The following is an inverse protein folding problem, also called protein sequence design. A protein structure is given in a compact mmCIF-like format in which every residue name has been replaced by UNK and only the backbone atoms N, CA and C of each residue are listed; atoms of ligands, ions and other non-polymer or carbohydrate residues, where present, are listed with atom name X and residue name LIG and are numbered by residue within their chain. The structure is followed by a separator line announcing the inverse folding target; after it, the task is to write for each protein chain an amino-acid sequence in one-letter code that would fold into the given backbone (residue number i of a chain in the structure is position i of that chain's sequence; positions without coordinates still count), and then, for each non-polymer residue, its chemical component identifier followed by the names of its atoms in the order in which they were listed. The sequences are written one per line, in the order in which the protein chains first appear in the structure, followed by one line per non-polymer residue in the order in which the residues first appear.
data_IF_106287327683
#
_entry.id   IF_106287327683
#
_cell.length_a   1.000
_cell.length_b   1.000
_cell.length_c   1.000
_cell.angle_alpha   90.00
_cell.angle_beta   90.00
_cell.angle_gamma   90.00
#
_symmetry.space_group_name_H-M   'P 1'
#
loop_
_entity.id
_entity.type
_entity.pdbx_description
1 polymer ?
#
# COMPACT_ATOMS: atom_id res chain seq x y z
N UNK A 1 -17.37 22.99 -19.41
CA UNK A 1 -18.20 23.51 -18.37
C UNK A 1 -16.87 21.80 -17.39
N UNK A 2 -16.63 22.10 -16.58
CA UNK A 2 -15.24 21.15 -15.85
C UNK A 2 -16.16 20.31 -14.76
N UNK A 3 -16.53 19.05 -15.32
CA UNK A 3 -17.16 18.12 -14.24
C UNK A 3 -16.08 17.54 -13.01
N UNK A 4 -16.06 18.40 -12.20
CA UNK A 4 -15.19 17.40 -11.02
C UNK A 4 -15.89 16.35 -10.84
N UNK A 5 -15.12 15.12 -10.87
CA UNK A 5 -15.05 13.75 -9.93
C UNK A 5 -16.34 13.69 -9.32
N UNK A 6 -17.05 12.42 -10.22
CA UNK A 6 -17.65 11.44 -9.60
C UNK A 6 -17.85 9.89 -10.59
N UNK A 7 -16.61 9.54 -9.63
CA UNK A 7 -15.77 8.46 -9.79
C UNK A 7 -16.45 7.42 -8.87
N UNK A 8 -17.50 6.75 -9.47
CA UNK A 8 -18.92 5.89 -8.41
C UNK A 8 -18.08 4.27 -8.54
N UNK A 9 -17.61 3.89 -7.05
CA UNK A 9 -17.24 2.73 -6.97
C UNK A 9 -18.94 2.70 -6.09
N UNK A 10 -20.07 2.12 -6.58
CA UNK A 10 -21.13 2.26 -6.07
C UNK A 10 -21.30 1.13 -7.07
N UNK A 11 -21.74 -0.55 -6.88
CA UNK A 11 -22.44 -0.97 -8.00
C UNK A 11 -24.20 -0.32 -7.62
N UNK A 12 -24.51 0.39 -9.11
CA UNK A 12 -25.57 0.78 -9.02
C UNK A 12 -26.13 -0.79 -9.50
N UNK A 13 -27.63 -1.16 -8.76
CA UNK A 13 -28.39 -2.24 -8.92
C UNK A 13 -28.56 -2.50 -10.70
N UNK A 14 -27.93 -3.85 -10.15
CA UNK A 14 -27.33 -4.47 -12.00
C UNK A 14 -26.30 -3.83 -12.76
N UNK A 15 -25.24 -2.87 -12.29
CA UNK A 15 -24.37 -2.41 -13.36
C UNK A 15 -23.00 -2.94 -12.17
N UNK A 16 -22.62 -4.12 -12.86
CA UNK A 16 -21.15 -4.51 -12.94
C UNK A 16 -20.03 -3.58 -13.72
N UNK A 17 -19.15 -2.94 -13.17
CA UNK A 17 -18.01 -2.62 -14.13
C UNK A 17 -17.36 -3.71 -14.97
N UNK A 18 -17.17 -3.24 -16.08
CA UNK A 18 -16.41 -4.35 -16.67
C UNK A 18 -15.30 -4.18 -16.58
N UNK A 19 -14.50 -5.11 -17.05
CA UNK A 19 -12.31 -5.22 -16.99
C UNK A 19 -12.26 -3.83 -17.58
N UNK A 20 -12.68 -3.34 -18.70
CA UNK A 20 -11.86 -2.03 -19.24
C UNK A 20 -12.09 -0.83 -18.16
N UNK A 21 -13.58 -0.71 -17.69
CA UNK A 21 -13.83 0.29 -16.97
C UNK A 21 -12.61 0.20 -16.01
N UNK A 22 -12.48 -0.99 -14.34
CA UNK A 22 -11.50 -1.13 -13.99
C UNK A 22 -10.38 -0.89 -14.30
N UNK A 23 -9.69 -0.35 -15.42
CA UNK A 23 -8.49 -0.73 -15.89
C UNK A 23 -8.69 0.82 -16.13
N UNK A 24 -9.21 1.44 -17.01
CA UNK A 24 -9.17 2.70 -16.82
C UNK A 24 -9.32 3.43 -16.11
N UNK A 25 -10.39 3.17 -14.65
CA UNK A 25 -10.42 3.95 -13.51
C UNK A 25 -9.17 3.71 -12.91
N UNK A 26 -8.27 2.60 -12.83
CA UNK A 26 -7.03 2.23 -12.11
C UNK A 26 -5.84 3.40 -12.83
N UNK A 27 -6.11 3.14 -14.53
CA UNK A 27 -5.11 3.75 -15.00
C UNK A 27 -5.11 5.95 -15.19
N UNK A 28 -6.25 5.87 -14.61
CA UNK A 28 -6.71 7.63 -14.33
C UNK A 28 -5.55 8.27 -13.35
N UNK A 29 -5.27 9.69 -13.55
CA UNK A 29 -4.18 10.26 -13.19
C UNK A 29 -4.35 10.35 -11.76
N UNK A 30 -5.77 10.59 -11.40
CA UNK A 30 -5.66 10.74 -9.65
C UNK A 30 -5.71 9.71 -8.81
N UNK A 31 -6.17 8.38 -9.79
CA UNK A 31 -5.85 6.61 -9.11
C UNK A 31 -4.32 6.81 -8.80
N UNK A 32 -3.27 7.46 -10.16
CA UNK A 32 -1.69 6.72 -10.30
C UNK A 32 -1.47 7.56 -9.38
N UNK A 33 -1.75 9.14 -9.25
CA UNK A 33 -1.16 9.77 -8.11
C UNK A 33 -1.25 9.09 -6.48
N UNK A 34 -2.52 8.86 -6.45
CA UNK A 34 -3.29 8.35 -5.13
C UNK A 34 -2.30 6.87 -4.50
N UNK A 35 -1.68 5.95 -5.71
CA UNK A 35 -1.13 5.18 -5.39
C UNK A 35 0.38 5.41 -5.37
N UNK A 36 0.85 6.24 -6.23
CA UNK A 36 2.65 6.86 -6.18
C UNK A 36 2.91 7.52 -4.70
N UNK A 37 1.45 8.08 -4.15
CA UNK A 37 1.54 9.04 -2.99
C UNK A 37 1.48 8.39 -1.99
N UNK A 38 0.90 6.97 -1.60
CA UNK A 38 -0.18 6.04 -0.60
C UNK A 38 1.35 5.96 0.64
N UNK A 39 2.67 5.68 0.17
CA UNK A 39 3.58 6.10 1.53
C UNK A 39 4.09 7.08 1.80
N UNK A 40 4.04 8.40 0.55
CA UNK A 40 4.37 9.60 1.20
C UNK A 40 3.57 10.03 2.52
N UNK A 41 4.46 11.24 3.27
CA UNK A 41 3.88 11.70 4.25
C UNK A 41 2.79 12.61 4.29
N UNK A 42 1.32 12.55 5.12
CA UNK A 42 0.79 13.74 4.91
C UNK A 42 1.41 14.99 5.71
N UNK A 43 1.91 15.32 6.40
CA UNK A 43 2.58 16.32 7.22
C UNK A 43 3.85 16.29 7.32
N UNK A 44 4.69 17.30 7.11
CA UNK A 44 6.31 17.60 7.29
C UNK A 44 6.01 17.96 9.20
N UNK A 45 5.82 16.87 9.92
CA UNK A 45 5.92 16.42 11.20
C UNK A 45 7.16 15.44 11.68
N UNK A 46 7.89 15.80 12.29
CA UNK A 46 8.56 14.80 12.78
C UNK A 46 8.56 13.34 12.99
N UNK A 47 7.31 12.73 12.50
CA UNK A 47 6.75 11.31 12.96
C UNK A 47 7.35 10.72 11.56
N UNK A 48 7.91 9.96 11.53
CA UNK A 48 8.29 9.02 10.02
C UNK A 48 6.88 8.16 9.64
N UNK A 49 6.40 7.68 10.46
CA UNK A 49 5.20 6.94 10.27
C UNK A 49 3.35 7.70 10.02
N UNK A 50 3.54 9.12 10.02
CA UNK A 50 2.61 9.69 9.67
C UNK A 50 2.51 9.71 7.71
N UNK A 51 1.81 8.44 7.59
CA UNK A 51 1.44 8.55 5.87
C UNK A 51 0.18 8.17 5.82
N UNK A 52 0.06 8.51 4.66
CA UNK A 52 -1.51 8.05 3.66
C UNK A 52 -1.82 6.53 3.85
N UNK A 53 -0.86 5.87 3.84
CA UNK A 53 -1.22 4.46 4.82
C UNK A 53 -1.52 3.82 5.84
N UNK A 54 -0.81 4.61 6.35
CA UNK A 54 -0.61 4.48 8.15
C UNK A 54 -1.91 5.28 8.72
N UNK A 55 -2.76 6.34 8.10
CA UNK A 55 -4.10 6.66 8.36
C UNK A 55 -5.02 6.18 7.70
N UNK A 56 -4.88 5.14 6.59
CA UNK A 56 -6.18 4.30 6.21
C UNK A 56 -5.90 3.25 7.40
N UNK A 57 -4.81 2.92 7.64
CA UNK A 57 -4.85 1.19 8.42
C UNK A 57 -5.48 1.87 10.19
N UNK A 58 -5.47 2.74 10.46
CA UNK A 58 -5.85 3.72 11.82
C UNK A 58 -6.97 3.69 11.45
N UNK A 59 -7.97 4.09 10.38
CA UNK A 59 -9.27 4.24 10.73
C UNK A 59 -10.15 2.97 10.22
N UNK A 60 -9.20 1.99 9.11
CA UNK A 60 -10.02 0.78 9.09
C UNK A 60 -9.86 0.20 10.40
N UNK A 61 -8.87 -0.05 11.29
CA UNK A 61 -8.36 -0.92 12.34
C UNK A 61 -8.67 0.19 13.38
N UNK A 62 -9.66 0.78 13.84
CA UNK A 62 -10.32 2.15 15.05
C UNK A 62 -10.81 1.52 15.68
N UNK A 63 -11.38 -0.19 15.30
CA UNK A 63 -12.37 -0.79 16.73
C UNK A 63 -11.08 -2.10 16.68
N UNK A 64 -10.28 -2.11 16.27
CA UNK A 64 -9.60 -3.82 16.26
C UNK A 64 -7.86 -3.34 16.85
N UNK A 65 -7.86 -4.78 17.13
CA UNK A 65 -6.39 -4.74 17.02
C UNK A 65 -5.39 -4.41 16.41
N UNK A 66 -4.18 -3.69 16.46
CA UNK A 66 -2.93 -3.25 15.23
C UNK A 66 -2.00 -4.19 15.13
N UNK A 67 -2.47 -5.24 15.08
CA UNK A 67 -1.60 -6.55 15.15
C UNK A 67 -0.72 -6.56 13.78
N UNK A 68 0.27 -6.83 13.42
CA UNK A 68 1.08 -7.01 12.03
C UNK A 68 -0.14 -7.54 10.95
N UNK A 69 -0.22 -8.68 11.33
CA UNK A 69 -1.39 -9.56 10.44
C UNK A 69 -2.24 -8.63 10.04
N UNK A 70 -3.18 -7.54 10.68
CA UNK A 70 -4.28 -6.95 9.87
C UNK A 70 -3.83 -5.77 9.45
N UNK A 71 -2.58 -5.18 9.70
CA UNK A 71 -1.99 -4.45 9.08
C UNK A 71 -1.67 -4.60 7.82
N UNK A 72 -1.06 -6.18 7.75
CA UNK A 72 -0.68 -6.81 6.12
C UNK A 72 -2.31 -6.98 5.25
N UNK A 73 -3.19 -7.24 6.10
CA UNK A 73 -4.55 -7.30 5.60
C UNK A 73 -4.75 -6.05 4.51
N UNK A 74 -4.76 -4.99 5.53
CA UNK A 74 -5.44 -3.73 5.30
C UNK A 74 -4.40 -2.95 3.73
N UNK A 75 -2.76 -3.79 4.37
CA UNK A 75 -1.90 -2.53 3.00
C UNK A 75 -2.46 -3.51 1.92
N UNK A 76 -2.46 -5.36 1.84
CA UNK A 76 -2.44 -5.96 0.61
C UNK A 76 -3.76 -5.48 0.22
N UNK A 77 -4.90 -5.22 0.67
CA UNK A 77 -6.46 -4.67 0.20
C UNK A 77 -6.07 -3.43 -1.00
N UNK A 78 -5.57 -2.59 -0.09
CA UNK A 78 -5.20 -1.65 -0.32
C UNK A 78 -4.44 -1.67 -1.75
N UNK A 79 -3.50 -2.21 -2.15
CA UNK A 79 -2.35 -2.16 -3.37
C UNK A 79 -2.88 -3.46 -4.03
N UNK A 80 -4.22 -4.46 -3.98
CA UNK A 80 -4.65 -5.03 -4.89
C UNK A 80 -5.63 -4.01 -5.85
N UNK A 81 -6.02 -2.80 -4.62
CA UNK A 81 -7.26 -2.05 -5.45
C UNK A 81 -6.58 -0.91 -6.30
N UNK A 82 -5.50 -0.86 -5.85
CA UNK A 82 -4.86 0.12 -7.28
C UNK A 82 -4.06 -0.95 -8.46
N UNK A 83 -3.79 -1.89 -8.04
CA UNK A 83 -3.55 -2.74 -9.20
C UNK A 83 -3.26 -3.05 -10.37
N UNK A 84 -2.93 -2.40 -11.72
CA UNK A 84 -4.01 -2.53 -12.72
C UNK A 84 -3.76 -4.09 -13.29
N UNK A 85 -3.34 -4.88 -13.30
CA UNK A 85 -3.51 -6.29 -13.27
C UNK A 85 -4.54 -6.60 -12.89
N UNK A 86 -5.25 -6.07 -11.50
CA UNK A 86 -6.29 -6.79 -11.04
C UNK A 86 -7.72 -6.01 -11.32
N UNK A 87 -8.45 -6.75 -12.46
CA UNK A 87 -9.32 -5.36 -13.25
C UNK A 87 -10.99 -6.27 -12.94
N UNK A 88 -10.82 -6.63 -11.73
CA UNK A 88 -11.94 -6.51 -11.35
C UNK A 88 -12.42 -6.30 -10.08
N UNK A 89 -13.36 -5.99 -9.73
CA UNK A 89 -14.38 -5.26 -8.33
C UNK A 89 -14.48 -6.08 -7.35
N UNK A 90 -13.88 -7.23 -7.01
CA UNK A 90 -13.99 -8.23 -6.08
C UNK A 90 -12.31 -9.00 -5.93
N UNK A 91 -12.27 -8.57 -5.07
CA UNK A 91 -10.89 -9.20 -4.55
C UNK A 91 -11.41 -10.91 -3.62
N UNK A 92 -10.38 -11.96 -3.96
CA UNK A 92 -10.65 -13.16 -3.50
C UNK A 92 -9.89 -13.23 -1.90
N UNK A 93 -10.25 -14.19 -1.32
CA UNK A 93 -9.35 -14.11 0.07
C UNK A 93 -8.24 -14.94 -0.34
N UNK A 94 -8.16 -15.67 -1.48
CA UNK A 94 -6.59 -16.18 -1.77
C UNK A 94 -5.62 -14.97 -2.33
N UNK A 95 -6.54 -14.41 -2.97
CA UNK A 95 -5.04 -13.16 -3.71
C UNK A 95 -4.84 -12.15 -3.00
N UNK A 96 -5.57 -12.08 -1.85
CA UNK A 96 -5.16 -11.09 -0.41
C UNK A 96 -3.83 -12.00 0.45
N UNK A 97 -4.25 -13.40 0.82
CA UNK A 97 -3.12 -14.30 1.26
C UNK A 97 -2.07 -13.92 0.46
N UNK A 98 -2.12 -14.27 -0.65
CA UNK A 98 -0.80 -14.46 -1.57
C UNK A 98 -0.22 -13.14 -1.55
N UNK A 99 -0.72 -11.99 -1.29
CA UNK A 99 -0.38 -10.83 -1.17
C UNK A 99 0.41 -10.52 -0.01
N UNK A 100 -0.44 -10.55 1.27
CA UNK A 100 0.22 -10.54 2.42
C UNK A 100 1.26 -11.71 2.66
N UNK A 101 1.56 -12.92 1.88
CA UNK A 101 3.12 -13.30 2.26
C UNK A 101 3.66 -12.88 1.58
N UNK A 102 3.86 -12.35 0.17
CA UNK A 102 4.34 -11.26 -0.24
C UNK A 102 5.36 -10.40 0.00
N UNK A 103 4.46 -9.27 0.98
CA UNK A 103 5.18 -8.46 1.45
C UNK A 103 5.87 -8.85 2.90
N UNK A 104 5.74 -9.81 3.30
CA UNK A 104 6.03 -10.89 4.62
C UNK A 104 7.81 -11.26 3.84
N UNK A 105 7.31 -11.57 2.83
CA UNK A 105 8.64 -12.10 2.37
C UNK A 105 10.05 -10.65 1.62
N UNK A 106 9.20 -9.90 1.54
CA UNK A 106 9.84 -8.62 1.00
C UNK A 106 10.38 -7.82 2.12
N UNK A 107 9.69 -7.76 2.99
CA UNK A 107 10.13 -7.07 4.55
C UNK A 107 11.15 -7.72 5.24
N UNK A 108 10.77 -9.50 5.04
CA UNK A 108 12.29 -10.32 5.56
C UNK A 108 13.38 -10.16 4.52
N UNK A 109 13.26 -9.98 3.18
CA UNK A 109 14.68 -9.56 2.56
C UNK A 109 15.26 -8.19 2.54
N UNK A 110 14.20 -6.82 3.11
CA UNK A 110 14.71 -5.69 3.17
C UNK A 110 15.57 -5.97 4.17
N UNK A 111 15.39 -6.38 5.55
CA UNK A 111 15.89 -6.69 6.54
C UNK A 111 17.12 -7.28 6.83
N UNK A 112 16.92 -8.69 6.19
CA UNK A 112 18.99 -9.08 6.05
C UNK A 112 19.44 -8.23 5.11
N UNK A 113 18.84 -7.45 4.12
CA UNK A 113 20.36 -6.58 3.45
C UNK A 113 20.44 -5.78 4.25
N UNK A 114 19.62 -4.46 5.21
CA UNK A 114 20.30 -3.79 6.09
C UNK A 114 21.05 -4.79 7.23
N UNK A 115 21.09 -6.02 7.68
CA UNK A 115 22.20 -6.41 8.10
C UNK A 115 23.44 -6.71 7.57
N UNK A 116 23.03 -7.14 6.86
CA UNK A 116 24.59 -7.06 5.44
C UNK A 116 25.42 -6.13 5.22
N UNK A 117 24.43 -4.75 5.09
CA UNK A 117 25.18 -3.48 5.15
C UNK A 117 25.57 -2.82 6.68
N UNK A 118 25.08 -3.31 7.60
CA UNK A 118 25.36 -2.80 8.84
C UNK A 118 26.39 -3.58 9.06
N UNK A 119 26.89 -4.74 9.12
CA UNK A 119 28.36 -5.39 9.05
C UNK A 119 29.66 -5.11 8.13
N UNK A 120 29.31 -4.44 7.10
CA UNK A 120 30.43 -3.73 6.26
C UNK A 120 30.20 -2.28 6.98
N UNK A 121 29.73 -1.43 7.73
CA UNK A 121 30.47 -0.09 8.39
C UNK A 121 31.30 -0.29 9.66
N UNK A 122 31.17 -1.71 10.26
CA UNK A 122 32.61 -1.70 10.96
C UNK A 122 33.92 -1.77 10.28
N UNK A 123 34.49 -0.71 10.22
CA UNK A 123 35.60 -0.76 9.71
C UNK A 123 36.41 0.39 9.39
N UNK A 124 36.96 0.16 10.82
CA UNK A 124 38.27 1.82 10.55
C UNK A 124 37.68 2.75 11.23
N UNK A 125 37.65 2.98 12.89
CA UNK A 125 38.61 3.97 13.65
C UNK A 125 39.99 3.35 14.08
N UNK A 126 40.85 3.38 13.47
CA UNK A 126 42.35 3.19 14.03
C UNK A 126 42.54 4.91 14.72
N UNK A 127 41.93 4.65 15.96
CA UNK A 127 43.34 5.67 16.42
C UNK A 127 44.55 5.67 16.24
N UNK A 128 45.15 6.28 15.87
CA UNK A 128 46.74 7.04 16.85
C UNK A 128 47.30 8.06 15.65
N UNK A 129 47.11 9.57 16.50
CA UNK A 129 48.71 9.97 16.61
C UNK A 129 48.39 10.99 17.61
#
# INVERSE_FOLDING_TARGET
MNVVGKTFIRTYPDHKATSSEVLEWKMSKNVKWACENLWNKVKNVDNPSDTYISHIIQEVLKTNERITNNCLFVISIVELMFDPEIQTTVLSGELIIKRMIDWDKQQKKTLNKNYELDENEIGYKDTDN
#
